data_IF_160408040511
#
_entry.id   IF_160408040511
#
_cell.length_a   1.000
_cell.length_b   1.000
_cell.length_c   1.000
_cell.angle_alpha   90.00
_cell.angle_beta   90.00
_cell.angle_gamma   90.00
#
_symmetry.space_group_name_H-M   'P 1'
#
loop_
_entity.id
_entity.type
_entity.pdbx_description
1 polymer ?
#
# COMPACT_ATOMS: atom_id res chain seq x y z
N UNK A 1 -14.09 -8.86 23.19
CA UNK A 1 -12.60 -8.84 22.59
C UNK A 1 -12.52 -7.87 21.89
N UNK A 2 -12.32 -6.52 22.30
CA UNK A 2 -12.03 -5.40 21.18
C UNK A 2 -10.46 -5.51 20.81
N UNK A 3 -10.84 -5.38 18.85
CA UNK A 3 -9.81 -5.73 17.93
C UNK A 3 -9.13 -4.32 17.44
N UNK A 4 -7.90 -4.10 17.96
CA UNK A 4 -7.39 -2.50 17.33
C UNK A 4 -6.37 -2.77 16.48
N UNK A 5 -5.74 -2.31 15.86
CA UNK A 5 -4.31 -2.33 15.13
C UNK A 5 -3.63 -1.02 15.59
N UNK A 6 -2.62 -1.26 15.31
CA UNK A 6 -1.57 -0.41 14.80
C UNK A 6 -1.10 0.51 14.18
N UNK A 7 -1.57 -0.32 13.12
CA UNK A 7 -1.40 0.80 11.79
C UNK A 7 -2.90 0.42 11.07
N UNK A 8 -2.88 1.20 10.32
CA UNK A 8 -4.01 2.37 9.04
C UNK A 8 -4.04 0.82 8.17
N UNK A 9 -5.49 1.13 7.68
CA UNK A 9 -5.80 -0.12 6.57
C UNK A 9 -4.82 0.24 5.52
N UNK A 10 -4.95 1.36 5.00
CA UNK A 10 -3.91 1.54 3.93
C UNK A 10 -2.32 1.17 4.03
N UNK A 11 -1.92 1.25 5.29
CA UNK A 11 -0.69 0.68 5.47
C UNK A 11 -0.38 -0.60 5.49
N UNK A 12 -2.05 -1.70 6.16
CA UNK A 12 -1.54 -2.79 6.14
C UNK A 12 -1.22 -3.43 4.49
N UNK A 13 -2.18 -2.62 3.56
CA UNK A 13 -2.50 -2.95 2.33
C UNK A 13 -1.15 -2.56 1.51
N UNK A 14 -0.59 -1.54 1.80
CA UNK A 14 0.98 -1.19 1.28
C UNK A 14 1.61 -2.20 1.46
N UNK A 15 1.65 -2.90 2.99
CA UNK A 15 2.78 -3.63 3.47
C UNK A 15 2.47 -5.14 2.24
N UNK A 16 1.41 -5.34 2.64
CA UNK A 16 0.86 -6.61 2.12
C UNK A 16 1.55 -6.75 0.26
N UNK A 17 1.05 -5.57 -0.45
CA UNK A 17 1.39 -5.38 -2.06
C UNK A 17 3.08 -5.46 -2.13
N UNK A 18 3.55 -4.86 -1.03
CA UNK A 18 5.07 -4.73 -1.41
C UNK A 18 5.62 -6.74 -1.09
N UNK A 19 5.07 -7.30 0.09
CA UNK A 19 5.49 -8.67 0.08
C UNK A 19 5.29 -9.53 -1.00
N UNK A 20 3.85 -8.79 -1.87
CA UNK A 20 3.13 -9.95 -2.41
C UNK A 20 2.40 -9.22 -3.53
N UNK A 21 3.68 -9.06 -4.40
CA UNK A 21 3.16 -7.92 -5.89
C UNK A 21 2.19 -8.92 -6.65
N UNK A 22 1.60 -7.94 -7.23
CA UNK A 22 0.71 -8.46 -8.25
C UNK A 22 -1.01 -9.08 -7.94
N UNK A 23 -1.06 -8.70 -6.20
CA UNK A 23 -1.75 -9.36 -6.02
C UNK A 23 -3.20 -8.53 -5.85
N UNK A 24 -4.75 -9.65 -6.29
CA UNK A 24 -5.75 -9.00 -6.81
C UNK A 24 -6.18 -8.08 -4.82
N UNK A 25 -7.80 -7.61 -5.11
CA UNK A 25 -8.29 -6.76 -4.36
C UNK A 25 -9.03 -8.36 -3.39
N UNK A 26 -8.99 -9.66 -3.74
CA UNK A 26 -9.94 -10.59 -3.21
C UNK A 26 -8.48 -10.88 -2.52
N UNK A 27 -7.41 -11.11 -2.72
CA UNK A 27 -6.27 -12.14 -2.01
C UNK A 27 -5.36 -10.43 -1.02
N UNK A 28 -5.62 -9.32 -1.29
CA UNK A 28 -5.34 -8.43 -0.55
C UNK A 28 -6.80 -8.14 0.70
N UNK A 29 -7.97 -8.75 0.40
CA UNK A 29 -8.77 -8.79 1.52
C UNK A 29 -8.92 -9.62 2.31
N UNK A 30 -8.80 -10.87 1.75
CA UNK A 30 -8.45 -12.33 2.74
C UNK A 30 -6.87 -11.95 3.71
N UNK A 31 -6.14 -11.31 2.97
CA UNK A 31 -4.64 -11.50 3.90
C UNK A 31 -5.02 -10.13 5.17
N UNK A 32 -5.25 -8.95 4.67
CA UNK A 32 -5.48 -8.30 5.86
C UNK A 32 -6.98 -8.15 6.39
N UNK A 33 -7.63 -9.03 6.57
CA UNK A 33 -8.75 -9.09 7.47
C UNK A 33 -10.07 -8.36 6.98
N UNK A 34 -9.98 -7.58 5.72
CA UNK A 34 -11.15 -6.52 5.14
C UNK A 34 -12.48 -7.28 4.32
N UNK A 35 -13.24 -6.35 3.76
CA UNK A 35 -14.27 -7.07 3.10
C UNK A 35 -13.49 -6.28 1.79
N UNK A 36 -14.11 -6.89 0.85
CA UNK A 36 -13.43 -6.58 -0.88
C UNK A 36 -13.59 -5.28 -0.86
N UNK A 37 -14.68 -4.80 -0.66
CA UNK A 37 -15.46 -3.41 -0.66
C UNK A 37 -14.66 -2.78 -0.23
N UNK A 38 -14.33 -2.78 1.21
CA UNK A 38 -13.05 -1.93 2.17
C UNK A 38 -11.83 -1.50 1.38
N UNK A 39 -11.77 -2.65 1.25
CA UNK A 39 -10.29 -2.85 0.58
C UNK A 39 -10.14 -2.63 -0.69
N UNK A 40 -11.16 -2.32 -1.73
CA UNK A 40 -11.04 -1.83 -3.21
C UNK A 40 -10.95 -0.05 -3.18
N UNK A 41 -12.24 0.42 -1.92
CA UNK A 41 -11.63 1.29 -1.78
C UNK A 41 -10.70 2.12 -0.91
N UNK A 42 -9.88 1.63 -0.25
CA UNK A 42 -8.43 1.86 0.25
C UNK A 42 -7.64 1.97 -1.41
N UNK A 43 -7.55 0.55 -1.70
CA UNK A 43 -6.53 0.81 -2.95
C UNK A 43 -6.99 1.75 -3.95
N UNK A 44 -8.32 2.53 -4.42
CA UNK A 44 -8.41 3.57 -5.01
C UNK A 44 -7.98 4.63 -4.31
N UNK A 45 -7.74 4.99 -3.08
CA UNK A 45 -7.36 5.90 -2.39
C UNK A 45 -5.64 5.94 -2.88
N UNK A 46 -4.77 4.86 -2.24
CA UNK A 46 -3.63 4.67 -2.89
C UNK A 46 -2.92 4.91 -4.62
N UNK A 47 -3.98 4.05 -5.34
CA UNK A 47 -3.83 4.78 -6.57
C UNK A 47 -3.87 6.09 -7.02
N UNK A 48 -5.11 6.91 -6.49
CA UNK A 48 -5.04 8.18 -6.90
C UNK A 48 -4.20 9.12 -6.17
N UNK A 49 -3.41 8.64 -5.52
CA UNK A 49 -2.05 9.36 -4.61
C UNK A 49 -0.83 8.73 -5.69
N UNK A 50 -1.03 7.98 -6.41
CA UNK A 50 0.27 7.15 -7.38
C UNK A 50 0.88 6.52 -6.41
N UNK A 51 0.84 6.01 -5.19
CA UNK A 51 1.68 5.27 -4.27
C UNK A 51 1.31 3.59 -5.28
N UNK A 52 0.39 3.04 -5.30
CA UNK A 52 0.31 1.76 -6.11
C UNK A 52 -0.33 1.95 -7.42
N UNK A 53 0.12 0.88 -8.58
CA UNK A 53 -0.68 0.63 -9.82
C UNK A 53 -1.48 -0.22 -10.28
N UNK A 54 -2.14 -0.17 -10.67
CA UNK A 54 -3.32 -1.44 -11.35
C UNK A 54 -2.94 -1.85 -12.32
N UNK A 55 -2.71 -3.33 -12.51
CA UNK A 55 -2.22 -3.81 -13.61
C UNK A 55 -3.65 -4.94 -14.04
N UNK A 56 -4.20 -4.57 -15.24
CA UNK A 56 -5.21 -5.16 -15.89
C UNK A 56 -4.56 -6.61 -16.54
N UNK A 57 -4.69 -7.89 -16.57
CA UNK A 57 -4.43 -9.11 -17.45
C UNK A 57 -5.65 -9.76 -17.68
N UNK A 58 -6.61 -9.67 -18.73
CA UNK A 58 -7.62 -10.14 -19.32
C UNK A 58 -8.70 -9.56 -18.25
N UNK A 59 -9.51 -10.73 -17.54
CA UNK A 59 -10.15 -9.75 -16.68
C UNK A 59 -9.91 -9.96 -14.99
N UNK A 60 -8.37 -10.18 -14.86
CA UNK A 60 -7.81 -9.80 -13.92
C UNK A 60 -7.09 -8.64 -13.53
N UNK A 61 -7.41 -8.29 -12.23
CA UNK A 61 -6.97 -6.69 -11.76
C UNK A 61 -5.89 -6.60 -10.80
N UNK A 62 -4.38 -6.68 -10.77
CA UNK A 62 -3.79 -7.08 -9.88
C UNK A 62 -3.48 -5.30 -9.50
N UNK A 63 -2.56 -6.01 -8.19
CA UNK A 63 -1.75 -4.23 -8.03
C UNK A 63 -0.73 -4.70 -7.52
N UNK A 64 0.00 -3.66 -7.19
CA UNK A 64 1.94 -3.24 -7.40
C UNK A 64 1.85 -1.54 -6.94
N UNK A 65 2.97 -1.73 -5.78
CA UNK A 65 3.66 -0.54 -5.13
C UNK A 65 4.48 0.22 -6.23
N UNK A 66 4.06 1.12 -6.50
CA UNK A 66 5.07 2.42 -6.97
C UNK A 66 6.43 2.98 -6.44
N UNK A 67 7.12 2.36 -6.42
CA UNK A 67 8.18 2.31 -5.59
C UNK A 67 9.47 3.99 -5.86
N UNK A 68 9.31 4.22 -7.26
CA UNK A 68 10.00 5.47 -7.26
C UNK A 68 9.13 6.61 -7.03
N UNK A 69 7.54 6.44 -7.23
CA UNK A 69 6.92 7.22 -6.59
C UNK A 69 7.00 7.78 -4.90
N UNK A 70 7.02 6.69 -4.09
CA UNK A 70 6.96 6.18 -2.80
C UNK A 70 8.22 6.81 -2.50
N UNK A 71 9.36 6.70 -3.32
CA UNK A 71 10.79 7.27 -3.24
C UNK A 71 10.78 8.99 -3.05
N UNK A 72 10.26 9.10 -4.29
CA UNK A 72 9.53 10.87 -4.16
C UNK A 72 9.11 11.19 -3.28
N UNK A 73 8.01 10.99 -2.25
CA UNK A 73 7.52 11.16 -1.35
C UNK A 73 8.84 11.42 -0.50
N UNK A 74 9.72 10.41 -0.07
CA UNK A 74 10.81 10.41 1.59
C UNK A 74 12.02 11.18 0.97
N UNK A 75 12.51 11.69 -0.39
CA UNK A 75 12.92 12.68 -0.38
C UNK A 75 12.43 13.70 -0.47
N UNK A 76 11.35 14.53 -1.03
CA UNK A 76 10.81 15.65 -0.33
C UNK A 76 9.95 15.94 0.31
N UNK A 77 10.10 14.88 1.35
CA UNK A 77 9.47 14.75 2.74
C UNK A 77 8.10 15.38 3.05
N UNK A 78 7.38 15.29 1.70
CA UNK A 78 5.95 15.55 1.48
C UNK A 78 5.37 14.04 1.58
N UNK A 79 4.80 13.69 2.29
CA UNK A 79 3.86 12.32 2.11
C UNK A 79 2.83 12.62 2.53
N UNK A 80 1.68 12.30 1.75
CA UNK A 80 0.27 13.27 1.97
C UNK A 80 -0.10 12.69 3.28
N UNK A 81 -1.20 13.29 3.73
CA UNK A 81 -1.49 13.65 4.94
C UNK A 81 -2.15 12.31 5.80
N UNK A 82 -1.13 11.04 5.44
CA UNK A 82 -1.09 10.08 6.15
C UNK A 82 -0.85 10.00 7.53
N UNK A 83 0.25 10.30 8.02
CA UNK A 83 0.88 10.58 9.34
C UNK A 83 1.85 11.83 9.25
N UNK A 84 2.42 12.27 10.46
CA UNK A 84 2.86 13.70 10.25
C UNK A 84 4.26 13.10 10.80
N UNK A 85 5.37 13.82 10.17
CA UNK A 85 6.78 13.75 10.60
C UNK A 85 7.82 12.64 10.74
N UNK A 86 8.11 12.37 11.60
CA UNK A 86 10.08 11.42 11.46
C UNK A 86 8.84 9.84 11.47
N UNK A 87 7.48 9.42 12.18
CA UNK A 87 7.25 7.98 11.78
C UNK A 87 6.62 7.54 10.05
N UNK A 88 6.33 8.54 9.59
CA UNK A 88 6.28 8.13 8.20
C UNK A 88 8.07 8.30 7.23
N UNK A 89 8.88 8.75 7.78
CA UNK A 89 9.68 8.59 7.54
C UNK A 89 10.23 7.20 7.40
N UNK A 90 10.42 6.12 8.85
CA UNK A 90 10.54 5.17 9.25
C UNK A 90 9.45 4.14 8.06
N UNK A 91 8.13 4.21 7.97
CA UNK A 91 7.64 4.00 7.25
C UNK A 91 7.74 3.22 6.14
N UNK A 92 8.32 4.50 5.31
CA UNK A 92 8.52 4.36 3.69
C UNK A 92 10.02 3.68 3.92
N UNK A 93 11.11 4.01 4.52
CA UNK A 93 12.40 3.46 4.64
C UNK A 93 12.18 1.92 4.83
N UNK A 94 11.17 1.42 5.62
CA UNK A 94 10.92 -0.13 5.88
C UNK A 94 10.20 -0.71 4.76
N UNK A 95 9.40 -0.05 3.79
CA UNK A 95 8.68 0.10 2.33
C UNK A 95 10.27 -0.24 1.27
N UNK A 96 11.05 0.59 1.68
CA UNK A 96 12.02 0.83 0.21
C UNK A 96 12.60 -0.28 0.59
N UNK A 97 12.90 -0.70 2.13
CA UNK A 97 13.74 -1.69 1.82
C UNK A 97 13.85 -3.12 1.53
N UNK A 98 12.15 -3.11 1.15
CA UNK A 98 11.53 -4.69 1.06
C UNK A 98 10.82 -4.34 -0.51
N UNK A 99 11.61 -3.43 -0.96
CA UNK A 99 11.49 -3.78 -2.72
C UNK A 99 12.39 -4.87 -3.51
N UNK A 100 11.41 -5.40 -4.03
CA UNK A 100 12.31 -6.05 -4.68
C UNK A 100 13.49 -6.26 -5.85
N UNK A 101 14.84 -7.16 -5.83
CA UNK A 101 15.75 -6.84 -6.79
C UNK A 101 15.19 -6.78 -8.17
N UNK A 102 15.80 -5.93 -8.82
CA UNK A 102 14.95 -5.80 -10.26
C UNK A 102 15.39 -7.07 -11.04
#
# INVERSE_FOLDING_TARGET
MRRWGFLTTHALILIHVTQHPRSTVREIALAVGLTERAAHSALLDLREAGIIDRLREGRRNSYTVNFDHLASYRREGTAPDLVPGVFVSYLLDALLAMRPPA
#
